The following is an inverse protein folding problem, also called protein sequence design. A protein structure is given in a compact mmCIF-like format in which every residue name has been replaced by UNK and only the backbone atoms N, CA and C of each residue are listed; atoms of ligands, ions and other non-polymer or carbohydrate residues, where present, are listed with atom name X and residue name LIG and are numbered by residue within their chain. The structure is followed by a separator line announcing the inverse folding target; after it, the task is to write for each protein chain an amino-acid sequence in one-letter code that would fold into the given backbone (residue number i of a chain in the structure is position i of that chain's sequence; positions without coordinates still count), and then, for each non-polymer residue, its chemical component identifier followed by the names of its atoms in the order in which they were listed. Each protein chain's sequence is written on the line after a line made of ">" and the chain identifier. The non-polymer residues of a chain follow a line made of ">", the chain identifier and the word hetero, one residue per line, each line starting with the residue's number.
data_IF_610219151955
#
_entry.id   IF_610219151955
#
_cell.length_a   1.000
_cell.length_b   1.000
_cell.length_c   1.000
_cell.angle_alpha   90.00
_cell.angle_beta   90.00
_cell.angle_gamma   90.00
#
_symmetry.space_group_name_H-M   'P 1'
#
loop_
_entity.id
_entity.type
_entity.pdbx_description
1 polymer ?
#
# COMPACT_ATOMS: atom_id res chain seq x y z
N UNK A 1 -3.74 15.37 63.94
CA UNK A 1 -3.24 15.74 62.87
C UNK A 1 -2.74 14.20 61.80
N UNK A 2 -3.42 13.79 60.99
CA UNK A 2 -3.30 13.05 60.14
C UNK A 2 -4.40 12.61 59.25
N UNK A 3 -4.54 13.42 57.88
CA UNK A 3 -5.71 13.01 56.81
C UNK A 3 -5.13 14.30 55.87
N UNK A 4 -3.84 13.41 55.02
CA UNK A 4 -3.72 14.33 53.42
C UNK A 4 -2.50 12.89 53.29
N UNK A 5 -2.98 12.45 52.37
CA UNK A 5 -2.27 11.84 51.78
C UNK A 5 -2.80 10.53 51.20
N UNK A 6 -4.27 10.93 49.74
CA UNK A 6 -4.45 9.84 49.40
C UNK A 6 -5.02 10.89 48.04
N UNK A 7 -4.34 11.44 47.59
CA UNK A 7 -5.41 12.11 45.97
C UNK A 7 -4.32 12.06 44.81
N UNK A 8 -3.18 11.58 45.12
CA UNK A 8 -2.11 12.08 43.79
C UNK A 8 -1.65 10.38 43.03
N UNK A 9 -2.47 9.18 42.87
CA UNK A 9 -2.13 8.12 42.78
C UNK A 9 -3.45 7.89 41.25
N UNK A 10 -4.47 8.48 41.83
CA UNK A 10 -5.35 8.55 40.45
C UNK A 10 -5.08 9.28 39.58
N UNK A 11 -4.09 10.26 38.90
CA UNK A 11 -4.12 10.97 37.83
C UNK A 11 -2.98 10.40 36.75
N UNK A 12 -1.84 9.74 37.51
CA UNK A 12 -1.23 9.14 36.18
C UNK A 12 -1.66 8.20 35.49
N UNK A 13 -2.67 7.30 35.91
CA UNK A 13 -3.11 6.58 35.29
C UNK A 13 -4.52 6.29 34.32
N UNK A 14 -5.14 7.98 34.38
CA UNK A 14 -5.86 8.50 33.41
C UNK A 14 -4.77 8.93 31.94
N UNK A 15 -3.91 9.14 32.20
CA UNK A 15 -2.67 9.85 31.17
C UNK A 15 -2.20 8.81 30.15
N UNK A 16 -1.99 7.68 30.41
CA UNK A 16 -1.29 6.61 29.73
C UNK A 16 -2.40 5.76 28.75
N UNK A 17 -3.56 6.04 29.15
CA UNK A 17 -4.48 5.24 29.16
C UNK A 17 -4.92 6.00 27.66
N UNK A 18 -5.57 7.04 27.93
CA UNK A 18 -5.70 8.11 26.67
C UNK A 18 -4.28 8.62 24.90
N UNK A 19 -2.96 8.31 26.19
CA UNK A 19 -1.82 8.22 24.95
C UNK A 19 -2.08 7.24 24.47
N UNK A 20 -2.15 5.76 24.64
CA UNK A 20 -2.30 4.52 23.71
C UNK A 20 -3.56 4.62 22.84
N UNK A 21 -4.73 5.28 23.31
CA UNK A 21 -5.65 5.49 22.34
C UNK A 21 -5.44 6.23 21.35
N UNK A 22 -5.02 7.10 21.09
CA UNK A 22 -4.76 8.34 20.92
C UNK A 22 -3.79 7.80 19.23
N UNK A 23 -2.81 6.65 19.99
CA UNK A 23 -1.78 6.14 18.96
C UNK A 23 -2.11 5.64 18.39
N UNK A 24 -2.98 4.51 19.04
CA UNK A 24 -3.73 3.07 17.91
C UNK A 24 -4.99 3.76 16.88
N UNK A 25 -5.58 5.11 17.30
CA UNK A 25 -6.33 5.86 16.55
C UNK A 25 -5.52 6.35 15.43
N UNK A 26 -4.31 7.11 15.79
CA UNK A 26 -3.33 7.36 14.76
C UNK A 26 -3.15 6.44 13.78
N UNK A 27 -2.54 4.84 14.08
CA UNK A 27 -1.97 4.17 13.15
C UNK A 27 -3.35 3.66 12.44
N UNK A 28 -4.49 3.29 12.68
CA UNK A 28 -5.81 2.97 12.23
C UNK A 28 -6.29 3.92 10.86
N UNK A 29 -5.89 5.21 11.21
CA UNK A 29 -6.08 6.34 10.00
C UNK A 29 -4.89 6.24 8.97
N UNK A 30 -3.81 6.02 9.38
CA UNK A 30 -2.53 5.47 8.53
C UNK A 30 -3.12 4.31 8.01
N UNK A 31 -3.77 3.14 8.38
CA UNK A 31 -3.93 2.20 7.71
C UNK A 31 -4.49 2.15 6.79
N UNK A 32 -5.73 3.07 7.44
CA UNK A 32 -7.04 2.93 6.29
C UNK A 32 -6.36 4.04 5.07
N UNK A 33 -5.46 5.08 5.26
CA UNK A 33 -4.66 5.91 4.00
C UNK A 33 -4.14 5.27 3.25
N UNK A 34 -3.25 4.28 3.94
CA UNK A 34 -2.60 3.54 2.73
C UNK A 34 -3.13 2.47 2.21
N UNK A 35 -3.73 1.98 2.34
CA UNK A 35 -4.85 0.55 1.76
C UNK A 35 -5.81 2.03 0.76
N UNK A 36 -6.16 2.59 1.04
CA UNK A 36 -7.25 3.95 0.32
C UNK A 36 -6.01 3.86 -1.28
N UNK A 37 -4.90 4.17 -0.44
CA UNK A 37 -4.26 5.01 -1.85
C UNK A 37 -3.84 3.83 -2.59
N UNK A 38 -3.62 2.62 -2.60
CA UNK A 38 -3.50 1.24 -3.22
C UNK A 38 -4.61 0.98 -3.58
N UNK A 39 -5.62 0.68 -3.17
CA UNK A 39 -7.11 1.10 -4.26
C UNK A 39 -7.16 1.88 -5.00
N UNK A 40 -6.96 2.99 -4.83
CA UNK A 40 -7.16 4.17 -6.18
C UNK A 40 -6.57 4.54 -7.09
N UNK A 41 -5.18 3.69 -6.65
CA UNK A 41 -4.06 3.43 -7.52
C UNK A 41 -4.44 2.25 -9.10
N UNK A 42 -4.87 1.24 -8.21
CA UNK A 42 -5.61 0.01 -9.08
C UNK A 42 -7.05 0.90 -10.05
N UNK A 43 -8.04 1.56 -9.01
CA UNK A 43 -8.91 2.39 -9.73
C UNK A 43 -8.57 3.13 -11.08
N UNK A 44 -7.61 3.77 -10.75
CA UNK A 44 -6.69 4.74 -12.13
C UNK A 44 -6.59 3.56 -12.76
N UNK A 45 -5.46 3.03 -13.14
CA UNK A 45 -5.01 1.60 -13.92
C UNK A 45 -6.54 0.86 -14.59
N UNK A 46 -7.09 0.64 -13.63
CA UNK A 46 -8.91 0.04 -14.85
C UNK A 46 -9.13 0.85 -15.79
N UNK A 47 -9.69 2.08 -14.92
CA UNK A 47 -10.23 2.82 -15.50
C UNK A 47 -9.56 3.72 -16.62
N UNK A 48 -8.14 4.21 -17.01
CA UNK A 48 -7.43 4.35 -17.97
C UNK A 48 -5.84 3.53 -17.67
N UNK A 49 -5.73 2.72 -18.26
CA UNK A 49 -4.48 1.75 -17.95
C UNK A 49 -3.04 3.08 -18.82
N UNK A 50 -3.54 3.92 -19.41
CA UNK A 50 -2.54 4.93 -20.27
C UNK A 50 -2.62 6.14 -19.67
N UNK A 51 -3.14 6.13 -18.39
CA UNK A 51 -2.93 7.77 -17.50
C UNK A 51 -1.96 7.20 -16.32
N UNK A 52 -0.67 6.84 -16.83
CA UNK A 52 0.72 6.82 -15.88
C UNK A 52 0.65 7.76 -14.90
N UNK A 53 0.53 9.38 -15.14
CA UNK A 53 0.41 10.23 -14.18
C UNK A 53 -0.32 9.78 -12.92
N UNK A 54 -1.52 9.48 -13.14
CA UNK A 54 -2.60 9.53 -12.07
C UNK A 54 -1.74 8.26 -11.78
N UNK A 55 -2.16 7.23 -12.05
CA UNK A 55 -1.49 5.97 -11.13
C UNK A 55 0.19 6.15 -10.44
N UNK A 56 0.86 7.07 -11.09
CA UNK A 56 2.18 7.14 -9.79
C UNK A 56 2.13 8.69 -9.08
N UNK A 57 1.31 9.30 -8.52
CA UNK A 57 0.82 10.29 -8.52
C UNK A 57 1.57 10.64 -6.67
N UNK A 58 1.22 9.46 -6.25
CA UNK A 58 1.44 9.19 -4.90
C UNK A 58 2.66 8.33 -4.66
N UNK A 59 3.86 8.03 -5.49
CA UNK A 59 4.97 7.61 -5.81
C UNK A 59 5.59 8.65 -6.10
N UNK A 60 7.25 7.87 -5.03
CA UNK A 60 8.34 8.92 -4.89
C UNK A 60 9.30 8.63 -5.83
N UNK A 61 9.74 9.98 -6.34
CA UNK A 61 10.68 10.00 -7.24
C UNK A 61 12.23 8.42 -6.92
N UNK A 62 12.60 8.27 -5.63
CA UNK A 62 13.53 7.33 -4.98
C UNK A 62 12.90 5.88 -5.20
N UNK A 63 11.36 5.72 -5.76
CA UNK A 63 10.88 4.53 -5.64
C UNK A 63 11.74 3.27 -6.09
N UNK A 64 11.92 2.00 -5.68
CA UNK A 64 12.46 0.83 -6.01
C UNK A 64 11.10 -0.48 -6.06
N UNK A 65 11.25 -1.09 -7.10
CA UNK A 65 10.30 -2.67 -7.14
C UNK A 65 11.47 -3.72 -7.67
N UNK A 66 10.83 -4.62 -7.17
CA UNK A 66 11.01 -6.35 -7.17
C UNK A 66 9.75 -6.55 -7.95
N UNK A 67 9.86 -6.74 -8.81
CA UNK A 67 8.73 -7.77 -9.55
C UNK A 67 9.15 -8.87 -10.27
N UNK A 68 8.53 -10.20 -10.14
CA UNK A 68 8.72 -11.13 -11.01
C UNK A 68 8.66 -11.06 -12.46
N UNK A 69 8.08 -10.26 -13.07
CA UNK A 69 8.52 -9.91 -14.22
C UNK A 69 9.47 -9.66 -15.19
N UNK A 70 10.47 -8.73 -14.20
CA UNK A 70 11.71 -8.43 -14.57
C UNK A 70 13.12 -9.05 -13.59
N UNK A 71 14.47 -8.78 -14.08
CA UNK A 71 15.27 -9.70 -13.71
C UNK A 71 16.18 -9.31 -12.51
N UNK A 72 15.80 -7.97 -12.48
CA UNK A 72 16.54 -6.92 -11.81
C UNK A 72 15.33 -5.89 -11.15
N UNK A 73 16.01 -5.29 -9.91
CA UNK A 73 15.27 -4.30 -9.56
C UNK A 73 14.92 -2.82 -10.02
N UNK A 74 13.92 -2.38 -10.19
CA UNK A 74 13.23 -1.79 -10.66
C UNK A 74 13.55 -0.02 -10.24
N UNK A 75 14.50 0.64 -10.44
CA UNK A 75 15.41 2.39 -9.87
C UNK A 75 14.21 3.56 -10.51
N UNK A 76 13.23 4.02 -9.69
CA UNK A 76 12.96 5.17 -10.21
C UNK A 76 11.18 5.34 -10.51
N UNK A 77 11.14 6.55 -9.97
CA UNK A 77 9.22 6.43 -10.63
C UNK A 77 9.45 6.71 -11.78
N UNK A 78 10.57 7.53 -12.73
CA UNK A 78 10.58 7.76 -13.93
C UNK A 78 10.68 6.30 -14.61
N UNK A 79 11.50 5.11 -14.44
CA UNK A 79 11.62 4.17 -14.60
C UNK A 79 10.35 2.69 -14.70
N UNK A 80 9.76 3.03 -13.13
CA UNK A 80 8.59 2.73 -13.25
C UNK A 80 7.38 2.40 -14.54
N UNK A 81 7.54 4.78 -14.29
CA UNK A 81 6.22 5.10 -15.46
C UNK A 81 6.32 4.59 -16.57
N UNK A 82 7.90 4.55 -17.38
CA UNK A 82 8.30 4.37 -18.09
C UNK A 82 8.01 2.95 -18.99
N UNK A 83 7.61 1.83 -18.13
CA UNK A 83 7.92 0.57 -18.25
C UNK A 83 5.70 0.41 -18.27
N UNK A 84 5.16 1.11 -17.57
CA UNK A 84 3.77 1.00 -17.61
C UNK A 84 3.48 1.42 -18.81
N UNK A 85 3.86 2.66 -19.35
CA UNK A 85 3.48 3.07 -20.57
C UNK A 85 3.67 2.10 -21.43
N UNK A 86 4.98 1.15 -21.59
CA UNK A 86 5.47 0.75 -22.52
C UNK A 86 4.41 -0.75 -22.45
N UNK A 87 4.26 -1.00 -21.62
CA UNK A 87 3.52 -2.59 -21.13
C UNK A 87 1.76 -2.58 -21.47
N UNK A 88 1.39 -0.69 -21.23
CA UNK A 88 -0.11 -1.03 -21.02
C UNK A 88 -0.75 -0.76 -22.37
N UNK A 89 0.54 -0.73 -23.33
CA UNK A 89 0.20 -0.62 -24.72
C UNK A 89 0.08 -2.06 -25.69
N UNK A 90 0.82 -3.23 -24.65
CA UNK A 90 1.12 -4.33 -25.33
C UNK A 90 0.21 -5.46 -24.81
N UNK A 91 0.09 -5.65 -23.57
CA UNK A 91 -0.08 -6.77 -22.79
C UNK A 91 -2.07 -7.51 -22.19
N UNK A 92 -2.78 -6.02 -23.03
CA UNK A 92 -4.16 -6.15 -22.29
C UNK A 92 -4.32 -5.26 -21.35
N UNK A 93 -5.62 -5.47 -20.68
CA UNK A 93 -6.32 -4.44 -19.73
C UNK A 93 -6.00 -4.93 -17.95
N UNK A 94 -6.05 -4.72 -16.79
CA UNK A 94 -6.69 -5.01 -15.57
C UNK A 94 -8.10 -4.96 -15.82
N UNK A 95 -8.72 -5.47 -15.28
CA UNK A 95 -10.60 -5.21 -15.24
C UNK A 95 -11.21 -5.26 -14.00
N UNK A 96 -10.23 -5.71 -13.39
CA UNK A 96 -10.84 -5.85 -11.48
C UNK A 96 -9.46 -6.28 -11.10
N UNK A 97 -9.58 -6.29 -9.30
CA UNK A 97 -8.39 -5.76 -8.86
C UNK A 97 -9.36 -6.04 -7.08
N UNK A 98 -8.19 -6.80 -6.11
CA UNK A 98 -8.91 -7.28 -4.77
C UNK A 98 -8.10 -7.06 -3.97
N UNK A 99 -8.11 -6.72 -2.74
CA UNK A 99 -7.18 -6.70 -1.81
C UNK A 99 -7.44 -7.63 -0.80
N UNK A 100 -7.27 -9.01 -0.43
CA UNK A 100 -7.47 -9.71 0.88
C UNK A 100 -6.84 -9.75 1.65
N UNK A 101 -6.79 -9.98 2.80
CA UNK A 101 -5.74 -10.13 3.81
C UNK A 101 -4.86 -9.00 4.37
N UNK A 102 -5.24 -7.61 4.27
CA UNK A 102 -4.70 -6.32 4.54
C UNK A 102 -4.25 -6.53 5.48
N UNK A 103 -2.62 -6.22 5.81
CA UNK A 103 -2.49 -6.12 7.17
C UNK A 103 -1.10 -4.99 7.00
N UNK A 104 -1.44 -3.67 7.88
CA UNK A 104 -0.65 -2.29 7.83
C UNK A 104 0.09 -2.42 9.15
N UNK A 105 1.27 -2.40 9.31
CA UNK A 105 2.22 -1.74 10.34
C UNK A 105 2.65 -0.65 10.34
N UNK A 106 2.35 0.71 11.33
CA UNK A 106 2.84 1.64 11.49
C UNK A 106 4.01 1.79 12.37
N UNK A 107 5.37 2.42 11.90
CA UNK A 107 6.48 3.01 12.89
C UNK A 107 7.09 4.19 12.99
N UNK A 108 6.88 4.78 14.06
CA UNK A 108 7.04 6.10 14.27
C UNK A 108 6.14 6.88 13.68
N UNK A 109 4.76 7.11 13.30
CA UNK A 109 3.86 7.75 12.61
C UNK A 109 4.39 8.29 11.67
N UNK A 110 5.50 7.86 10.59
CA UNK A 110 5.83 8.24 9.52
C UNK A 110 6.26 7.02 8.52
N UNK A 111 6.10 5.88 8.87
CA UNK A 111 6.45 4.63 8.23
C UNK A 111 5.56 3.33 8.21
N UNK A 112 4.74 2.88 6.64
CA UNK A 112 3.58 2.30 6.93
C UNK A 112 4.28 1.82 6.30
N UNK A 113 3.90 -0.19 6.37
CA UNK A 113 4.15 -1.17 5.98
C UNK A 113 2.95 -2.04 5.83
N UNK A 114 2.34 -2.10 4.52
CA UNK A 114 1.36 -3.25 3.89
C UNK A 114 1.63 -4.02 3.25
N UNK A 115 1.20 -4.86 3.81
CA UNK A 115 1.07 -6.31 3.08
C UNK A 115 -0.44 -7.04 2.63
N UNK A 116 -0.13 -7.71 1.96
CA UNK A 116 -1.58 -8.05 1.31
C UNK A 116 -1.36 -9.65 0.23
N UNK A 117 -2.41 -10.27 0.15
CA UNK A 117 -2.68 -10.59 -0.82
C UNK A 117 -3.82 -10.44 -2.11
N UNK A 118 -2.98 -10.09 -3.29
CA UNK A 118 -3.28 -9.24 -4.83
C UNK A 118 -4.61 -10.21 -5.21
N UNK A 119 -5.39 -10.30 -5.99
CA UNK A 119 -6.37 -10.93 -6.43
C UNK A 119 -6.88 -10.24 -7.95
N UNK A 120 -6.64 -10.09 -9.08
CA UNK A 120 -6.71 -9.59 -10.49
C UNK A 120 -7.19 -10.08 -11.72
N UNK A 121 -8.02 -9.25 -12.37
CA UNK A 121 -8.27 -10.18 -13.29
C UNK A 121 -7.80 -9.32 -14.87
N UNK A 122 -7.20 -9.53 -15.85
CA UNK A 122 -6.43 -9.32 -16.99
C UNK A 122 -7.10 -9.29 -17.92
N UNK A 123 -7.83 -8.90 -19.15
CA UNK A 123 -8.35 -9.21 -20.84
C UNK A 123 -7.43 -8.84 -21.48
N UNK A 124 -7.29 -9.91 -22.17
CA UNK A 124 -6.11 -9.36 -23.74
C UNK A 124 -6.88 -8.73 -24.39
N UNK A 125 -6.82 -8.75 -25.93
CA UNK A 125 -7.35 -8.05 -27.11
C UNK A 125 -8.15 -9.03 -27.86
N UNK A 126 -8.50 -10.02 -27.49
CA UNK A 126 -9.44 -11.17 -28.06
C UNK A 126 -10.45 -11.25 -26.75
N UNK A 127 -10.18 -10.62 -25.81
CA UNK A 127 -11.55 -10.38 -24.93
C UNK A 127 -11.53 -11.82 -23.75
N UNK A 128 -10.42 -12.50 -23.78
CA UNK A 128 -9.93 -13.30 -22.85
C UNK A 128 -9.76 -13.14 -21.30
N UNK A 129 -10.07 -13.59 -20.72
CA UNK A 129 -9.92 -12.89 -19.02
C UNK A 129 -8.76 -14.18 -18.55
N UNK A 130 -7.82 -13.63 -17.67
CA UNK A 130 -6.90 -14.83 -17.12
C UNK A 130 -6.81 -14.18 -15.79
N UNK A 131 -7.05 -14.83 -14.83
CA UNK A 131 -6.77 -14.72 -12.94
C UNK A 131 -5.43 -14.88 -12.97
N UNK A 132 -4.98 -12.77 -12.19
CA UNK A 132 -3.50 -12.73 -11.88
C UNK A 132 -3.82 -12.67 -9.61
N UNK A 133 -2.53 -13.60 -9.49
CA UNK A 133 -2.29 -13.68 -7.83
C UNK A 133 -0.92 -13.09 -7.58
N UNK A 134 -1.06 -12.66 -6.67
CA UNK A 134 0.30 -12.05 -6.09
C UNK A 134 0.52 -11.95 -4.77
N UNK A 135 1.25 -11.93 -3.79
CA UNK A 135 2.02 -11.49 -2.12
C UNK A 135 2.04 -10.68 -2.92
N UNK A 136 2.28 -8.90 -2.16
CA UNK A 136 2.40 -7.91 -1.72
C UNK A 136 2.63 -7.26 -0.37
N UNK A 137 3.61 -6.43 -0.78
CA UNK A 137 4.48 -5.26 0.24
C UNK A 137 4.02 -4.54 -0.51
N UNK A 138 3.80 -3.35 0.46
CA UNK A 138 4.38 -2.04 0.11
C UNK A 138 4.80 -1.42 1.03
N UNK A 139 6.03 -0.32 1.00
CA UNK A 139 6.13 0.81 1.68
C UNK A 139 6.09 1.82 1.65
N UNK A 140 5.37 2.67 2.99
CA UNK A 140 5.27 4.20 2.10
C UNK A 140 5.84 4.68 3.59
N UNK A 141 6.30 6.00 3.46
CA UNK A 141 7.30 7.25 3.66
C UNK A 141 6.01 8.31 3.91
N UNK A 142 6.19 9.16 5.10
CA UNK A 142 5.24 10.64 5.44
C UNK A 142 6.09 11.36 4.75
N UNK A 143 6.10 12.23 3.78
CA UNK A 143 7.02 13.37 3.25
C UNK A 143 6.13 14.95 3.50
N UNK A 144 6.32 15.39 4.63
CA UNK A 144 5.33 16.48 5.41
C UNK A 144 3.79 15.75 5.80
N UNK A 145 2.69 16.32 4.98
CA UNK A 145 1.36 15.69 5.16
C UNK A 145 0.90 14.33 4.68
N UNK A 146 1.38 14.18 3.67
CA UNK A 146 1.51 13.18 2.62
C UNK A 146 2.09 12.11 2.75
N UNK A 147 1.39 10.79 2.40
CA UNK A 147 2.14 9.29 2.29
C UNK A 147 2.50 9.09 1.26
N UNK A 148 3.85 8.90 0.72
CA UNK A 148 4.13 8.26 -0.73
C UNK A 148 4.80 6.86 -0.95
N UNK A 149 4.68 5.66 -1.97
CA UNK A 149 4.50 5.07 -2.07
C UNK A 149 6.76 4.66 -2.47
N UNK A 150 7.23 4.67 -1.42
CA UNK A 150 8.76 4.05 -1.40
C UNK A 150 9.72 2.89 -2.07
N UNK A 151 8.41 1.97 -2.07
CA UNK A 151 9.29 0.38 -2.37
C UNK A 151 8.00 -0.45 -2.44
N UNK A 152 7.98 -1.28 -3.08
CA UNK A 152 7.44 -2.64 -3.65
C UNK A 152 7.58 -3.72 -3.62
N UNK A 153 7.12 -4.46 -3.82
CA UNK A 153 7.69 -5.85 -4.06
C UNK A 153 6.28 -7.22 -4.34
N UNK A 154 6.62 -7.63 -5.35
CA UNK A 154 5.78 -8.66 -5.82
C UNK A 154 6.18 -9.94 -6.17
N UNK A 155 5.33 -10.71 -5.49
CA UNK A 155 5.71 -11.91 -5.62
C UNK A 155 4.75 -13.28 -5.96
N UNK A 156 4.92 -14.28 -7.11
CA UNK A 156 3.65 -14.72 -7.80
C UNK A 156 3.20 -15.35 -6.18
N UNK A 157 2.06 -15.51 -6.36
CA UNK A 157 1.03 -16.26 -5.06
C UNK A 157 0.65 -17.79 -6.44
N UNK A 158 0.61 -19.01 -6.01
CA UNK A 158 0.44 -20.12 -7.13
C UNK A 158 -0.83 -20.33 -6.98
N UNK A 159 -1.27 -20.40 -8.14
CA UNK A 159 -3.43 -21.19 -7.99
C UNK A 159 -2.72 -22.67 -7.52
N UNK A 160 -3.45 -22.40 -6.74
CA UNK A 160 -3.69 -24.50 -6.67
C UNK A 160 -3.73 -25.23 -7.97
N UNK A 161 -2.69 -26.16 -7.75
CA UNK A 161 -2.80 -27.30 -8.97
C UNK A 161 -4.25 -27.89 -8.86
N UNK A 162 -4.71 -28.00 -10.61
CA UNK A 162 -5.90 -28.48 -10.11
C UNK A 162 -5.87 -29.79 -10.56
#
# INVERSE_FOLDING_TARGET
>A
MKKIMLVLVASACCSAFTMNASAQQADQATADAVIAMTKAQWAAEIKDPTSVAEQSKDTSDDYTEFNGDYATRLDGKAMNSRLAEATGKASGKTIGAEMANPKVQVYNGDIAILTYNYAGLTQDKDGKTTPIRAKSTRVFVKKGDKWMLVHANFASDPLPKQ
#
